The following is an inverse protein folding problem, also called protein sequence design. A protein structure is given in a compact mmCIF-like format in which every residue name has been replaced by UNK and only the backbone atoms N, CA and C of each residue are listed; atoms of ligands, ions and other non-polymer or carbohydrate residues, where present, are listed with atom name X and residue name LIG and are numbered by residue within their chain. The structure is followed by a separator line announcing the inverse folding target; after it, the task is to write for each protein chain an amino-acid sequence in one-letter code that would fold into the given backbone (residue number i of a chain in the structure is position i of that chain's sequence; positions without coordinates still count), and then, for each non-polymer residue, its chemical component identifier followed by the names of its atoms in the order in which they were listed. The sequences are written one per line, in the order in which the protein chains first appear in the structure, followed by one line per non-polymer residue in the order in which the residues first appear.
data_IF_130081814283
#
_entry.id   IF_130081814283
#
_cell.length_a   1.000
_cell.length_b   1.000
_cell.length_c   1.000
_cell.angle_alpha   90.00
_cell.angle_beta   90.00
_cell.angle_gamma   90.00
#
_symmetry.space_group_name_H-M   'P 1'
#
loop_
_entity.id
_entity.type
_entity.pdbx_description
1 polymer ?
#
# COMPACT_ATOMS: atom_id res chain seq x y z
N UNK A 1 12.10 12.99 -31.61
CA UNK A 1 12.02 13.69 -29.99
C UNK A 1 12.96 14.19 -29.64
N UNK A 2 12.67 15.55 -28.80
CA UNK A 2 14.24 15.94 -28.13
C UNK A 2 14.35 15.75 -26.46
N UNK A 3 15.39 14.68 -26.33
CA UNK A 3 15.55 14.24 -24.59
C UNK A 3 15.94 15.88 -23.93
N UNK A 4 16.24 16.62 -24.49
CA UNK A 4 16.74 17.49 -23.55
C UNK A 4 15.39 17.97 -22.73
N UNK A 5 13.93 17.70 -23.88
CA UNK A 5 12.76 18.48 -22.72
C UNK A 5 12.48 17.56 -21.09
N UNK A 6 13.41 16.21 -21.10
CA UNK A 6 12.99 15.46 -19.69
C UNK A 6 13.96 15.69 -18.57
N UNK A 7 13.32 16.34 -18.13
CA UNK A 7 13.87 16.55 -16.55
C UNK A 7 13.84 15.27 -15.58
N UNK A 8 12.65 14.79 -16.05
CA UNK A 8 11.79 14.32 -14.79
C UNK A 8 13.09 12.37 -14.11
N UNK A 9 14.22 12.28 -15.21
CA UNK A 9 14.94 11.23 -14.66
C UNK A 9 16.46 11.79 -14.62
N UNK A 10 16.57 13.30 -14.78
CA UNK A 10 17.56 13.85 -14.09
C UNK A 10 18.50 13.54 -13.02
N UNK A 11 19.44 13.51 -12.25
CA UNK A 11 19.86 13.22 -10.70
C UNK A 11 19.34 14.54 -10.02
N UNK A 12 19.02 14.44 -9.33
CA UNK A 12 19.08 15.38 -7.95
C UNK A 12 17.47 16.65 -8.18
N UNK A 13 16.71 16.05 -9.47
CA UNK A 13 15.78 16.66 -9.84
C UNK A 13 14.55 15.98 -8.72
N UNK A 14 13.68 16.94 -8.61
CA UNK A 14 12.58 17.18 -7.92
C UNK A 14 11.88 15.72 -8.22
N UNK A 15 11.22 16.37 -9.82
CA UNK A 15 10.95 14.78 -10.31
C UNK A 15 11.58 13.75 -10.40
N UNK A 16 13.08 13.65 -10.41
CA UNK A 16 13.86 12.27 -9.62
C UNK A 16 13.30 11.77 -8.30
N UNK A 17 13.38 12.80 -7.17
CA UNK A 17 13.14 12.18 -6.16
C UNK A 17 11.67 11.36 -6.22
N UNK A 18 10.70 12.42 -7.08
CA UNK A 18 9.55 11.43 -6.80
C UNK A 18 8.95 10.38 -7.35
N UNK A 19 10.10 9.95 -8.18
CA UNK A 19 10.02 9.07 -9.00
C UNK A 19 10.30 7.68 -8.38
N UNK A 20 11.70 8.10 -7.40
CA UNK A 20 12.28 7.22 -6.67
C UNK A 20 11.54 6.82 -5.42
N UNK A 21 10.39 7.68 -4.72
CA UNK A 21 9.12 7.73 -3.90
C UNK A 21 8.44 6.85 -4.15
N UNK A 22 7.60 6.87 -5.37
CA UNK A 22 6.87 6.18 -5.90
C UNK A 22 7.39 4.78 -6.51
N UNK A 23 8.37 4.69 -6.62
CA UNK A 23 8.87 3.26 -7.16
C UNK A 23 9.62 2.63 -5.78
N UNK A 24 9.59 3.24 -4.72
CA UNK A 24 9.71 2.47 -3.16
C UNK A 24 8.08 2.00 -3.17
N UNK A 25 7.21 2.64 -3.01
CA UNK A 25 5.99 2.67 -2.89
C UNK A 25 5.18 1.72 -3.19
N UNK A 26 5.34 1.96 -4.72
CA UNK A 26 4.71 0.63 -5.63
C UNK A 26 5.63 -0.70 -5.22
N UNK A 27 6.79 -0.27 -4.79
CA UNK A 27 7.42 -2.21 -4.56
C UNK A 27 7.01 -2.46 -3.44
N UNK A 28 6.79 -2.07 -2.40
CA UNK A 28 5.88 -1.89 -0.85
C UNK A 28 4.24 -2.28 -1.06
N UNK A 29 3.61 -2.19 -2.17
CA UNK A 29 2.49 -2.54 -2.54
C UNK A 29 2.07 -3.69 -3.53
N UNK A 30 3.28 -4.07 -4.00
CA UNK A 30 3.54 -4.59 -4.98
C UNK A 30 3.18 -6.14 -4.56
N UNK A 31 3.24 -6.77 -2.97
CA UNK A 31 3.30 -8.09 -2.88
C UNK A 31 1.58 -8.10 -2.27
N UNK A 32 1.38 -9.59 -2.95
CA UNK A 32 0.25 -10.13 -3.01
C UNK A 32 -0.94 -10.08 -2.07
N UNK A 33 -0.19 -10.22 -0.63
CA UNK A 33 -0.86 -10.28 0.54
C UNK A 33 -1.09 -8.87 0.81
N UNK A 34 -0.14 -8.30 0.75
CA UNK A 34 -0.51 -6.82 1.08
C UNK A 34 -1.28 -5.76 -0.14
N UNK A 35 -1.44 -6.28 -0.78
CA UNK A 35 -2.44 -5.76 -1.82
C UNK A 35 -4.38 -6.51 -1.59
N UNK A 36 -4.54 -7.63 -1.04
CA UNK A 36 -5.41 -8.02 -0.39
C UNK A 36 -5.51 -7.44 1.05
N UNK A 37 -4.62 -6.88 2.17
CA UNK A 37 -4.96 -6.11 2.84
C UNK A 37 -5.30 -4.90 2.93
N UNK A 38 -4.40 -4.25 1.68
CA UNK A 38 -5.52 -3.03 1.27
C UNK A 38 -6.69 -2.78 0.86
N UNK A 39 -7.19 -3.65 -0.22
CA UNK A 39 -8.08 -4.20 -0.35
C UNK A 39 -9.55 -4.28 0.57
N UNK A 40 -8.89 -5.06 1.77
CA UNK A 40 -10.13 -5.00 2.77
C UNK A 40 -9.98 -3.99 3.62
N UNK A 41 -9.12 -3.37 4.02
CA UNK A 41 -8.78 -2.28 4.93
C UNK A 41 -9.64 -0.32 3.93
N UNK A 42 -9.89 -0.96 2.33
CA UNK A 42 -10.60 0.03 1.58
C UNK A 42 -11.85 -0.28 2.26
N UNK A 43 -12.55 -1.42 2.61
CA UNK A 43 -14.09 -1.49 2.70
C UNK A 43 -14.40 -0.74 4.40
N UNK A 44 -13.73 -0.89 4.92
CA UNK A 44 -13.76 -0.79 6.50
C UNK A 44 -12.57 -0.71 7.34
N UNK A 45 -11.91 -0.20 8.72
CA UNK A 45 -11.67 -0.19 9.19
C UNK A 45 -11.20 -2.01 10.13
N UNK A 46 -10.19 -3.28 10.38
CA UNK A 46 -10.12 -3.98 10.49
C UNK A 46 -9.18 -4.32 11.64
N UNK A 47 -8.96 -5.38 13.03
CA UNK A 47 -8.07 -5.68 13.17
C UNK A 47 -7.50 -6.72 12.90
N UNK A 48 -6.10 -6.89 13.60
CA UNK A 48 -5.53 -8.12 13.07
C UNK A 48 -5.95 -9.55 12.99
N UNK A 49 -7.00 -9.48 14.34
CA UNK A 49 -7.88 -11.00 14.42
C UNK A 49 -8.70 -11.34 12.96
N UNK A 50 -9.41 -10.15 12.37
CA UNK A 50 -10.26 -10.19 11.43
C UNK A 50 -9.23 -10.27 9.87
N UNK A 51 -8.10 -10.14 10.15
CA UNK A 51 -7.55 -10.24 8.69
C UNK A 51 -7.01 -11.59 8.77
N UNK A 52 -6.92 -12.12 9.78
CA UNK A 52 -6.29 -13.62 9.84
C UNK A 52 -7.07 -14.01 9.07
N UNK A 53 -8.36 -13.98 9.57
CA UNK A 53 -9.49 -14.61 9.31
C UNK A 53 -10.00 -14.75 8.14
N UNK A 54 -9.67 -13.29 7.16
CA UNK A 54 -9.85 -13.33 5.84
C UNK A 54 -9.18 -13.97 5.06
N UNK A 55 -7.95 -13.84 5.80
CA UNK A 55 -6.60 -14.14 4.58
C UNK A 55 -5.81 -15.90 4.70
N UNK A 56 -6.67 -16.17 6.44
CA UNK A 56 -5.97 -17.62 6.42
C UNK A 56 -4.00 -17.27 6.79
N UNK A 57 -3.91 -16.38 7.52
CA UNK A 57 -2.38 -15.73 7.03
C UNK A 57 -1.99 -16.10 8.71
N UNK A 58 -0.73 -16.35 9.42
CA UNK A 58 -0.38 -16.40 10.43
C UNK A 58 -0.74 -14.55 11.29
N UNK A 59 -0.62 -14.55 12.20
CA UNK A 59 -0.61 -13.27 13.18
C UNK A 59 0.85 -12.29 13.13
N UNK A 60 1.34 -13.13 12.93
CA UNK A 60 3.60 -12.78 12.90
C UNK A 60 3.31 -12.39 11.93
N UNK A 61 2.66 -12.83 10.34
CA UNK A 61 2.70 -12.45 8.94
C UNK A 61 2.18 -11.29 8.41
N UNK A 62 1.21 -10.94 9.17
CA UNK A 62 0.03 -10.24 8.98
C UNK A 62 0.38 -8.57 9.94
N UNK A 63 1.36 -8.67 10.93
CA UNK A 63 1.66 -7.83 11.38
C UNK A 63 2.79 -7.52 10.76
N UNK A 64 3.49 -8.35 10.33
CA UNK A 64 4.62 -7.66 9.37
C UNK A 64 4.57 -7.17 8.33
N UNK A 65 3.53 -7.10 7.51
CA UNK A 65 3.15 -6.72 6.78
C UNK A 65 2.59 -5.45 6.84
N UNK A 66 1.71 -5.22 7.96
CA UNK A 66 0.70 -4.38 8.42
C UNK A 66 1.86 -2.67 8.77
N UNK A 67 2.86 -3.61 9.53
CA UNK A 67 4.38 -2.61 10.42
C UNK A 67 5.12 -2.09 8.97
N UNK A 68 5.31 -2.98 7.85
CA UNK A 68 5.87 -1.96 6.77
C UNK A 68 4.69 -1.57 6.19
N UNK A 69 3.67 -1.37 6.31
CA UNK A 69 3.00 -0.22 5.78
C UNK A 69 2.15 0.82 6.56
N UNK A 70 2.67 0.88 7.33
CA UNK A 70 2.32 1.89 8.78
C UNK A 70 3.91 2.41 8.93
N UNK A 71 5.42 2.34 8.36
CA UNK A 71 5.92 2.83 8.02
C UNK A 71 6.28 3.85 6.79
N UNK A 72 5.41 3.22 6.14
CA UNK A 72 5.19 3.93 4.82
C UNK A 72 3.85 5.13 4.90
N UNK A 73 3.41 5.14 5.80
CA UNK A 73 2.53 6.02 6.63
C UNK A 73 0.96 5.49 5.02
N UNK A 74 1.04 4.16 4.55
CA UNK A 74 -0.37 3.69 4.22
C UNK A 74 -1.07 3.44 4.81
N UNK A 75 -1.19 2.69 6.13
CA UNK A 75 -2.10 2.36 7.27
C UNK A 75 -1.55 2.76 8.62
N UNK A 76 -2.63 3.29 9.28
CA UNK A 76 -2.65 3.93 10.99
C UNK A 76 -3.26 3.10 11.79
N UNK A 77 -2.46 2.89 13.05
CA UNK A 77 -2.97 1.83 13.83
C UNK A 77 -4.31 2.80 14.80
N UNK A 78 -5.09 2.50 15.16
CA UNK A 78 -5.90 2.99 16.11
C UNK A 78 -6.28 2.31 17.54
N UNK A 79 -6.22 2.53 18.58
CA UNK A 79 -6.65 1.55 19.20
C UNK A 79 -8.24 2.09 19.91
N UNK A 80 -9.33 0.81 19.90
CA UNK A 80 -10.39 0.79 20.52
C UNK A 80 -10.46 0.10 21.57
N UNK A 81 -10.75 0.17 22.76
CA UNK A 81 -10.55 -0.84 23.78
C UNK A 81 -9.64 -1.42 23.75
N UNK A 82 -9.97 -2.84 23.96
CA UNK A 82 -9.15 -4.38 23.85
C UNK A 82 -8.55 -4.54 22.58
N UNK A 83 -9.05 -3.71 21.67
CA UNK A 83 -8.44 -4.38 19.72
C UNK A 83 -8.03 -2.85 19.66
N UNK A 84 -6.64 -3.37 18.68
CA UNK A 84 -5.94 -2.29 17.65
C UNK A 84 -6.83 -2.57 16.48
N UNK A 85 -7.21 -1.67 15.99
CA UNK A 85 -8.05 -1.50 14.50
C UNK A 85 -6.93 -0.80 13.67
N UNK A 86 -6.60 -1.00 12.51
CA UNK A 86 -6.38 -0.54 11.12
C UNK A 86 -6.91 -0.20 10.23
N UNK A 87 -6.71 0.84 9.67
CA UNK A 87 -6.91 2.11 8.35
C UNK A 87 -6.08 2.47 7.90
N UNK A 88 -6.96 2.68 6.75
CA UNK A 88 -5.90 3.45 5.78
C UNK A 88 -5.70 4.41 5.40
N UNK A 89 -4.70 5.59 5.54
CA UNK A 89 -4.86 6.75 5.92
C UNK A 89 -4.99 7.56 4.90
N UNK A 90 -5.40 8.82 4.50
CA UNK A 90 -5.42 9.62 3.57
C UNK A 90 -4.51 9.47 2.29
N UNK A 91 -3.35 8.89 2.13
CA UNK A 91 -2.16 8.73 1.38
C UNK A 91 -2.24 7.44 0.79
N UNK A 92 -2.98 6.36 1.91
CA UNK A 92 -3.40 5.11 1.51
C UNK A 92 -4.82 4.69 0.84
N UNK A 93 -5.87 5.87 1.02
CA UNK A 93 -7.07 5.82 0.45
C UNK A 93 -6.69 6.35 -1.22
N UNK A 94 -5.77 7.23 -1.49
CA UNK A 94 -5.54 7.55 -2.92
C UNK A 94 -4.41 7.10 -3.69
N UNK A 95 -3.64 5.63 -3.20
CA UNK A 95 -3.01 4.91 -3.18
C UNK A 95 -3.73 3.47 -3.98
N UNK A 96 -4.90 3.10 -2.57
CA UNK A 96 -5.34 1.64 -3.27
C UNK A 96 -6.63 2.55 -4.24
N UNK A 97 -7.27 3.84 -4.15
CA UNK A 97 -8.44 4.25 -4.92
C UNK A 97 -7.89 4.39 -6.54
N UNK A 98 -6.42 4.77 -6.65
CA UNK A 98 -5.71 4.80 -7.94
C UNK A 98 -5.40 3.27 -8.57
N UNK A 99 -4.56 1.99 -8.00
CA UNK A 99 -4.25 1.42 -8.27
C UNK A 99 -5.92 0.28 -8.26
N UNK A 100 -6.56 0.17 -8.19
CA UNK A 100 -8.19 -0.43 -7.80
C UNK A 100 -8.47 -0.40 -9.15
N UNK A 101 -8.40 0.55 -9.79
CA UNK A 101 -9.52 1.65 -10.92
C UNK A 101 -8.47 1.76 -12.30
N UNK A 102 -7.38 0.61 -12.04
CA UNK A 102 -6.80 0.45 -13.10
C UNK A 102 -7.29 -0.32 -13.67
N UNK A 103 -7.46 -0.40 -15.31
CA UNK A 103 -8.43 -1.54 -15.68
C UNK A 103 -7.67 -2.63 -16.82
N UNK A 104 -6.99 -3.48 -16.02
CA UNK A 104 -6.41 -4.65 -15.97
C UNK A 104 -6.71 -5.73 -16.96
N UNK A 105 -6.30 -6.62 -17.64
CA UNK A 105 -6.25 -7.80 -17.61
C UNK A 105 -6.41 -8.81 -16.97
N UNK A 106 -7.11 -9.69 -16.40
CA UNK A 106 -6.78 -10.80 -16.00
C UNK A 106 -5.31 -11.76 -16.63
N UNK A 107 -4.45 -11.74 -16.05
CA UNK A 107 -3.44 -12.27 -16.12
C UNK A 107 -3.34 -14.05 -15.18
N UNK A 108 -3.56 -15.26 -16.60
CA UNK A 108 -2.99 -15.94 -16.24
C UNK A 108 -1.70 -16.56 -16.26
N UNK A 109 -1.30 -17.95 -14.95
CA UNK A 109 -0.32 -17.82 -14.06
C UNK A 109 -0.03 -19.42 -15.66
#
# INVERSE_FOLDING_TARGET
MNMRSFSCCTPSSSESKQVATLSSVLKLVSEESRLKILCILRQKDHCVCELMEHLGMSQSLISHHLRDLKDAEVVVDIKQGLYVYYSLTDTGKHITNLLFQIPLKEVKP
#
